data_IF_643328708556
#
_entry.id   IF_643328708556
#
_cell.length_a   1.000
_cell.length_b   1.000
_cell.length_c   1.000
_cell.angle_alpha   90.00
_cell.angle_beta   90.00
_cell.angle_gamma   90.00
#
_symmetry.space_group_name_H-M   'P 1'
#
loop_
_entity.id
_entity.type
_entity.pdbx_description
1 polymer ?
#
# COMPACT_ATOMS: atom_id res chain seq x y z
N UNK A 1 -1.09 16.50 -28.44
CA UNK A 1 0.02 15.36 -28.70
C UNK A 1 0.21 14.89 -27.13
N UNK A 2 -0.58 13.72 -26.94
CA UNK A 2 -0.56 12.92 -25.47
C UNK A 2 0.71 12.53 -25.36
N UNK A 3 1.96 12.98 -24.65
CA UNK A 3 3.09 11.99 -24.14
C UNK A 3 1.97 11.17 -23.17
N UNK A 4 2.10 9.41 -23.95
CA UNK A 4 2.03 8.30 -23.24
C UNK A 4 2.90 8.21 -22.56
N UNK A 5 3.34 8.21 -21.20
CA UNK A 5 4.30 7.32 -20.89
C UNK A 5 3.85 5.82 -20.22
N UNK A 6 4.68 4.87 -20.82
CA UNK A 6 3.97 3.73 -20.80
C UNK A 6 3.53 3.19 -19.00
N UNK A 7 2.21 2.90 -19.50
CA UNK A 7 1.99 3.15 -18.36
C UNK A 7 1.17 1.34 -17.69
N UNK A 8 2.43 0.33 -18.26
CA UNK A 8 2.40 -1.07 -18.14
C UNK A 8 3.29 -1.39 -17.76
N UNK A 9 4.04 -0.84 -17.09
CA UNK A 9 5.54 -1.98 -16.32
C UNK A 9 6.30 -1.44 -15.36
N UNK A 10 5.81 -2.18 -14.30
CA UNK A 10 7.02 -2.27 -12.99
C UNK A 10 6.46 -0.98 -12.25
N UNK A 11 5.83 -1.80 -11.01
CA UNK A 11 5.71 -0.98 -9.67
C UNK A 11 6.86 0.26 -9.56
N UNK A 12 6.69 1.61 -9.69
CA UNK A 12 7.38 2.45 -9.25
C UNK A 12 8.28 1.99 -8.19
N UNK A 13 9.62 2.34 -8.63
CA UNK A 13 10.65 1.69 -7.50
C UNK A 13 11.00 2.38 -6.24
N UNK A 14 9.53 3.11 -5.72
CA UNK A 14 8.98 4.21 -4.65
C UNK A 14 9.23 2.59 -3.32
N UNK A 15 9.04 1.55 -3.97
CA UNK A 15 8.33 0.59 -2.73
C UNK A 15 9.83 -0.71 -2.74
N UNK A 16 9.81 -0.95 -1.54
CA UNK A 16 10.23 -2.10 -1.19
C UNK A 16 10.51 -3.48 -1.95
N UNK A 17 11.57 -4.22 -2.09
CA UNK A 17 11.49 -5.61 -2.68
C UNK A 17 10.36 -6.57 -2.12
N UNK A 18 9.90 -6.49 -1.09
CA UNK A 18 8.95 -7.34 -0.40
C UNK A 18 7.54 -6.63 -0.28
N UNK A 19 7.50 -5.78 -0.48
CA UNK A 19 6.35 -5.34 -0.90
C UNK A 19 5.75 -4.57 -2.26
N UNK A 20 7.08 -4.99 -3.74
CA UNK A 20 6.67 -5.45 -4.94
C UNK A 20 6.28 -6.77 -4.65
N UNK A 21 6.72 -7.70 -4.32
CA UNK A 21 6.79 -9.09 -4.51
C UNK A 21 5.72 -9.77 -4.47
N UNK A 22 4.87 -8.86 -2.74
CA UNK A 22 3.76 -9.17 -2.57
C UNK A 22 2.39 -8.83 -3.58
N UNK A 23 3.21 -7.20 -4.08
CA UNK A 23 1.68 -6.76 -4.96
C UNK A 23 1.57 -7.54 -6.17
N UNK A 24 3.16 -8.02 -6.95
CA UNK A 24 2.80 -8.96 -7.92
C UNK A 24 2.11 -10.57 -7.54
N UNK A 25 2.40 -10.66 -6.58
CA UNK A 25 1.91 -12.51 -6.49
C UNK A 25 0.21 -12.29 -6.36
N UNK A 26 -0.44 -10.74 -5.85
CA UNK A 26 -1.61 -10.28 -5.54
C UNK A 26 -2.49 -10.00 -6.86
N UNK A 27 -1.88 -8.87 -7.96
CA UNK A 27 -2.15 -8.66 -8.63
C UNK A 27 -1.33 -8.24 -9.80
N UNK A 28 -2.30 -8.57 -11.32
CA UNK A 28 -1.30 -8.18 -12.17
C UNK A 28 -0.99 -7.24 -12.68
N UNK A 29 -1.02 -6.47 -12.72
CA UNK A 29 -0.34 -4.83 -12.25
C UNK A 29 -1.12 -3.47 -11.51
N UNK A 30 -0.70 -2.43 -11.52
CA UNK A 30 -1.34 -0.95 -10.51
C UNK A 30 -1.80 -0.91 -11.59
N UNK A 31 -3.40 -0.16 -11.05
CA UNK A 31 -4.26 0.75 -11.85
C UNK A 31 -3.37 2.36 -11.98
N UNK A 32 -3.91 2.42 -12.97
CA UNK A 32 -3.43 4.27 -13.35
C UNK A 32 -4.11 5.34 -12.29
N UNK A 33 -4.45 5.07 -11.40
CA UNK A 33 -4.86 6.25 -9.99
C UNK A 33 -3.53 5.39 -8.82
N UNK A 34 -3.73 3.98 -9.00
CA UNK A 34 -2.80 4.21 -7.67
C UNK A 34 -1.00 4.05 -8.13
N UNK A 35 -0.46 4.04 -9.49
CA UNK A 35 0.63 4.68 -9.77
C UNK A 35 0.89 5.92 -9.63
N UNK A 36 0.18 7.40 -9.85
CA UNK A 36 -0.04 8.05 -9.76
C UNK A 36 0.01 8.73 -8.35
N UNK A 37 -0.67 8.16 -7.36
CA UNK A 37 -0.73 8.64 -6.05
C UNK A 37 0.60 8.10 -6.02
N UNK A 38 1.21 6.85 -5.96
CA UNK A 38 2.38 6.66 -5.55
C UNK A 38 3.59 7.48 -6.06
N UNK A 39 3.79 8.04 -7.12
CA UNK A 39 4.90 8.93 -7.46
C UNK A 39 4.51 10.47 -6.98
N UNK A 40 3.17 11.04 -6.90
CA UNK A 40 3.27 12.11 -5.85
C UNK A 40 3.61 11.69 -4.22
N UNK A 41 3.24 10.40 -3.67
CA UNK A 41 3.50 10.34 -2.61
C UNK A 41 5.01 10.19 -2.24
N UNK A 42 5.67 9.51 -3.41
CA UNK A 42 7.09 9.62 -2.81
C UNK A 42 8.05 10.73 -3.14
N UNK A 43 7.14 11.49 -3.37
CA UNK A 43 7.92 13.10 -3.50
C UNK A 43 7.32 13.62 -1.89
N UNK A 44 6.95 13.34 -1.34
CA UNK A 44 6.56 13.56 0.03
C UNK A 44 5.58 14.69 0.28
N UNK A 45 4.51 14.97 -1.30
CA UNK A 45 3.65 15.39 -1.42
C UNK A 45 2.23 15.25 -0.68
N UNK A 46 1.39 15.95 -1.06
CA UNK A 46 0.07 15.76 -0.42
C UNK A 46 -1.09 15.23 -2.15
N UNK A 47 -1.75 14.37 -1.66
CA UNK A 47 -2.69 14.51 -2.77
C UNK A 47 -3.92 13.95 -2.28
N UNK A 48 -4.39 14.53 -3.18
CA UNK A 48 -6.36 14.63 -3.68
C UNK A 48 -6.09 12.99 -4.90
N UNK A 49 -7.10 12.65 -4.48
CA UNK A 49 -7.38 11.17 -5.95
C UNK A 49 -8.74 11.33 -5.78
N UNK A 50 -9.28 11.72 -7.12
CA UNK A 50 -10.46 11.76 -7.41
C UNK A 50 -10.26 10.54 -8.30
N UNK A 51 -11.10 9.29 -8.36
CA UNK A 51 -11.60 8.03 -9.22
C UNK A 51 -12.75 7.43 -8.86
N UNK A 52 -13.20 6.67 -9.70
CA UNK A 52 -14.53 5.56 -9.36
C UNK A 52 -14.18 4.74 -8.64
N UNK A 53 -15.18 4.14 -8.21
CA UNK A 53 -15.14 2.74 -6.81
C UNK A 53 -14.68 1.79 -7.70
N UNK A 54 -13.91 0.71 -7.48
CA UNK A 54 -13.18 -0.62 -7.77
C UNK A 54 -12.04 -0.02 -8.09
N UNK A 55 -11.32 1.57 -8.47
CA UNK A 55 -10.03 2.28 -8.96
C UNK A 55 -8.85 1.64 -8.18
N UNK A 56 -9.22 0.87 -6.72
CA UNK A 56 -7.93 0.88 -5.96
C UNK A 56 -7.45 1.71 -5.00
N UNK A 57 -8.12 3.10 -4.90
CA UNK A 57 -8.04 4.26 -4.30
C UNK A 57 -7.41 3.91 -2.77
N UNK A 58 -8.35 2.58 -2.39
CA UNK A 58 -7.70 2.81 -0.83
C UNK A 58 -6.22 1.57 -0.50
N UNK A 59 -6.04 1.01 -1.77
CA UNK A 59 -4.78 0.23 -1.91
C UNK A 59 -3.64 1.21 -2.28
N UNK A 60 -4.21 2.40 -2.87
CA UNK A 60 -3.00 3.27 -3.47
C UNK A 60 -2.58 3.70 -2.10
N UNK A 61 -3.38 4.29 -1.23
CA UNK A 61 -3.53 5.28 -0.40
C UNK A 61 -2.88 4.84 0.92
N UNK A 62 -2.43 3.25 0.86
CA UNK A 62 -2.33 2.54 2.56
C UNK A 62 -1.02 1.59 1.95
N UNK A 63 -1.01 0.74 1.05
CA UNK A 63 0.44 0.63 0.20
C UNK A 63 1.69 1.47 0.50
N UNK A 64 1.41 2.35 0.27
CA UNK A 64 2.48 3.39 0.17
C UNK A 64 2.91 3.36 1.78
N UNK A 65 1.45 4.11 2.65
CA UNK A 65 2.15 4.63 4.05
C UNK A 65 2.51 3.10 4.57
N UNK A 66 2.39 1.64 4.60
CA UNK A 66 2.60 0.68 5.04
C UNK A 66 3.82 0.32 4.99
N UNK A 67 4.66 0.51 3.21
CA UNK A 67 5.91 0.17 2.72
C UNK A 67 7.04 1.12 3.59
N UNK A 68 6.33 2.48 3.63
CA UNK A 68 7.22 3.50 4.42
C UNK A 68 7.77 3.00 5.49
N UNK A 69 6.08 3.07 6.86
CA UNK A 69 6.23 2.37 7.76
C UNK A 69 7.59 0.99 8.25
N UNK A 70 7.62 0.12 7.08
CA UNK A 70 8.37 -1.05 7.11
C UNK A 70 9.77 -0.69 7.15
N UNK A 71 10.10 0.36 6.35
CA UNK A 71 11.53 0.83 5.90
C UNK A 71 12.09 1.70 7.32
N UNK A 72 11.29 2.66 7.57
CA UNK A 72 11.17 3.44 9.18
C UNK A 72 11.68 2.29 9.95
N UNK A 73 11.14 1.43 10.35
CA UNK A 73 11.13 -0.02 11.43
C UNK A 73 12.32 -0.75 11.37
N UNK A 74 13.21 -0.22 10.11
CA UNK A 74 14.48 -1.34 10.12
C UNK A 74 15.60 -0.58 10.82
N UNK A 75 15.64 0.80 10.37
CA UNK A 75 16.65 1.41 11.06
C UNK A 75 16.58 2.42 12.90
N UNK A 76 15.63 1.98 13.76
CA UNK A 76 15.44 2.36 14.76
C UNK A 76 14.45 1.41 15.64
N UNK A 77 14.58 0.28 15.96
CA UNK A 77 13.41 -0.28 16.67
C UNK A 77 13.65 -0.66 17.86
N UNK A 78 14.96 -0.50 18.60
CA UNK A 78 15.14 -0.94 20.20
C UNK A 78 14.47 0.34 21.12
N UNK A 79 14.46 1.48 20.65
CA UNK A 79 14.36 2.76 21.23
C UNK A 79 12.38 3.02 20.69
N UNK A 80 12.33 2.73 19.09
CA UNK A 80 11.31 3.20 18.94
C UNK A 80 9.68 2.27 19.57
N UNK A 81 10.51 1.00 19.55
CA UNK A 81 9.03 0.32 20.35
C UNK A 81 8.70 0.44 21.61
N UNK A 82 9.71 1.14 22.36
CA UNK A 82 9.11 1.73 23.46
C UNK A 82 8.13 2.86 23.71
N UNK A 83 8.45 3.51 22.29
CA UNK A 83 7.51 4.85 22.24
C UNK A 83 5.84 3.88 21.54
N UNK A 84 4.79 3.85 22.26
CA UNK A 84 3.65 3.66 21.22
C UNK A 84 3.10 4.84 20.64
N UNK A 85 3.81 4.92 19.73
CA UNK A 85 3.31 6.36 18.80
C UNK A 85 2.55 5.74 17.66
N UNK A 86 1.54 6.52 17.44
CA UNK A 86 0.39 6.30 16.13
C UNK A 86 1.34 6.98 14.80
N UNK A 87 1.94 6.33 13.83
CA UNK A 87 2.75 6.32 12.85
C UNK A 87 1.99 6.57 11.35
N UNK A 88 0.56 6.44 11.80
CA UNK A 88 -0.48 6.41 10.50
C UNK A 88 -1.70 6.51 11.26
N UNK A 89 -2.44 7.27 10.63
CA UNK A 89 -4.05 8.11 11.28
C UNK A 89 -4.78 7.87 9.68
N UNK A 90 -5.93 7.04 9.87
CA UNK A 90 -6.78 6.79 8.57
C UNK A 90 -8.41 7.24 9.05
N UNK A 91 -9.16 8.14 8.67
CA UNK A 91 -10.05 8.73 9.31
C UNK A 91 -11.44 8.61 8.22
N UNK A 92 -12.24 7.82 8.24
CA UNK A 92 -13.44 7.42 7.88
C UNK A 92 -14.58 8.02 8.15
N UNK A 93 -15.27 8.81 7.22
CA UNK A 93 -16.62 9.06 7.71
C UNK A 93 -18.17 8.37 7.98
N UNK A 94 -17.60 7.13 8.03
CA UNK A 94 -18.67 5.39 8.43
C UNK A 94 -17.26 4.39 9.23
N UNK A 95 -17.96 4.02 10.11
CA UNK A 95 -17.50 3.03 11.47
C UNK A 95 -17.16 1.79 10.27
N UNK A 96 -18.21 1.33 9.38
CA UNK A 96 -18.03 0.38 8.70
C UNK A 96 -16.98 0.59 8.15
N UNK A 97 -16.63 0.83 7.19
CA UNK A 97 -15.59 1.33 6.25
C UNK A 97 -14.35 1.30 7.36
N UNK A 98 -14.18 1.76 8.23
CA UNK A 98 -12.80 1.67 9.43
C UNK A 98 -12.45 0.24 9.41
N UNK A 99 -13.69 -0.49 9.63
CA UNK A 99 -13.28 -1.86 9.96
C UNK A 99 -13.42 -2.98 8.47
N UNK A 100 -13.74 -2.43 7.93
CA UNK A 100 -13.52 -3.08 6.49
C UNK A 100 -12.17 -2.96 6.24
N UNK A 101 -11.36 -1.41 6.49
CA UNK A 101 -10.36 -1.55 5.98
C UNK A 101 -9.31 -2.30 6.96
N UNK A 102 -9.58 -2.01 8.43
CA UNK A 102 -8.82 -2.75 9.46
C UNK A 102 -8.99 -4.56 8.97
N UNK A 103 -9.71 -5.11 8.39
CA UNK A 103 -9.81 -6.19 8.14
C UNK A 103 -9.24 -7.12 7.05
N UNK A 104 -8.88 -5.84 5.71
CA UNK A 104 -7.97 -6.15 4.24
C UNK A 104 -7.21 -5.21 4.34
N UNK A 105 -5.83 -4.72 5.69
CA UNK A 105 -5.19 -4.38 6.11
C UNK A 105 -4.12 -5.73 6.47
N UNK A 106 -5.13 -6.87 7.52
CA UNK A 106 -4.41 -7.69 8.80
C UNK A 106 -3.82 -8.87 7.36
N UNK A 107 -4.79 -8.67 6.16
CA UNK A 107 -4.07 -9.90 5.45
C UNK A 107 -2.77 -9.63 4.75
N UNK A 108 -2.47 -8.61 4.52
CA UNK A 108 -0.82 -8.01 3.50
C UNK A 108 -0.22 -8.20 5.11
N UNK A 109 -0.56 -7.44 6.48
CA UNK A 109 0.52 -7.67 7.30
C UNK A 109 0.44 -9.29 7.89
N UNK A 110 -0.36 -10.42 7.53
CA UNK A 110 0.01 -11.74 7.56
C UNK A 110 1.02 -12.45 6.69
N UNK A 111 0.97 -11.88 5.84
CA UNK A 111 1.30 -12.33 4.32
C UNK A 111 2.94 -11.71 4.14
N UNK A 112 3.01 -10.47 4.92
CA UNK A 112 4.12 -9.89 4.38
C UNK A 112 5.47 -11.37 5.01
N UNK A 113 6.25 -11.76 4.64
CA UNK A 113 7.18 -12.48 5.40
C UNK A 113 8.13 -11.45 6.21
N UNK A 114 7.92 -11.56 7.49
CA UNK A 114 9.20 -10.99 8.35
C UNK A 114 10.69 -12.14 8.32
N UNK A 115 9.92 -13.39 7.45
CA UNK A 115 11.22 -14.07 6.77
C UNK A 115 10.33 -15.15 5.21
N UNK A 116 10.79 -15.47 4.14
CA UNK A 116 10.33 -15.70 3.61
C UNK A 116 9.89 -17.32 3.46
N UNK A 117 8.46 -17.38 2.82
CA UNK A 117 8.27 -18.92 2.44
C UNK A 117 6.36 -18.97 3.13
N UNK A 118 5.31 -18.82 1.97
CA UNK A 118 4.34 -19.43 2.63
C UNK A 118 3.32 -18.69 1.13
N UNK A 119 2.83 -19.61 0.63
CA UNK A 119 2.11 -19.44 -0.54
C UNK A 119 0.31 -19.13 -0.40
N UNK A 120 0.02 -18.06 -0.14
CA UNK A 120 -1.22 -17.14 -0.06
C UNK A 120 -1.98 -17.58 -0.86
N UNK A 121 -3.18 -18.54 -0.70
CA UNK A 121 -4.22 -18.63 -1.00
C UNK A 121 -4.91 -17.53 -1.38
N UNK A 122 -5.14 -17.52 -2.58
CA UNK A 122 -6.94 -16.27 -3.22
C UNK A 122 -8.25 -16.11 -2.81
N UNK A 123 -7.99 -15.07 -1.67
CA UNK A 123 -9.86 -14.93 -1.87
C UNK A 123 -9.51 -13.27 -2.73
N UNK A 124 -10.56 -13.23 -3.51
CA UNK A 124 -10.71 -11.45 -3.58
C UNK A 124 -11.52 -11.25 -3.09
N UNK A 125 -10.81 -9.83 -2.69
CA UNK A 125 -11.67 -9.36 -1.75
C UNK A 125 -11.85 -7.48 -1.92
N UNK A 126 -11.34 -7.05 -3.74
CA UNK A 126 -11.38 -5.88 -3.80
C UNK A 126 -12.89 -6.33 -4.93
N UNK A 127 -14.19 -6.01 -4.62
CA UNK A 127 -15.29 -5.32 -5.57
C UNK A 127 -15.56 -4.01 -4.58
#
# INVERSE_FOLDING_TARGET
MADNPDSSSLLPDVFSPATRDWFLRAFKQPTAVQSQTWHVAARSEHALVIAPTGSGKTLAAFLYALDRLFREGGEDTREAHKRKTSRILYISPIKALGTDVQRNLQLPLKVLPMNGGGAAKRKSIFA
#
